data_IF_864322296705
#
_entry.id   IF_864322296705
#
_cell.length_a   1.000
_cell.length_b   1.000
_cell.length_c   1.000
_cell.angle_alpha   90.00
_cell.angle_beta   90.00
_cell.angle_gamma   90.00
#
_symmetry.space_group_name_H-M   'P 1'
#
loop_
_entity.id
_entity.type
_entity.pdbx_description
1 polymer ?
#
# COMPACT_ATOMS: atom_id res chain seq x y z
N UNK A 1 10.95 -13.23 15.30
CA UNK A 1 11.79 -12.32 16.47
C UNK A 1 10.78 -12.14 17.69
N UNK A 2 9.41 -11.88 17.12
CA UNK A 2 8.82 -11.66 18.04
C UNK A 2 8.87 -12.83 19.48
N UNK A 3 8.77 -14.28 19.41
CA UNK A 3 8.78 -15.13 20.05
C UNK A 3 10.16 -15.11 21.07
N UNK A 4 10.84 -14.96 20.13
CA UNK A 4 12.83 -15.11 20.81
C UNK A 4 12.33 -14.04 21.89
N UNK A 5 11.94 -12.63 21.43
CA UNK A 5 11.88 -11.44 22.31
C UNK A 5 11.59 -11.82 23.73
N UNK A 6 10.77 -12.61 23.99
CA UNK A 6 9.80 -12.63 25.23
C UNK A 6 10.17 -13.86 25.59
N UNK A 7 11.26 -14.79 25.38
CA UNK A 7 11.56 -15.83 26.07
C UNK A 7 11.44 -17.23 25.42
N UNK A 8 10.59 -16.95 24.20
CA UNK A 8 10.15 -18.34 23.37
C UNK A 8 11.69 -19.00 22.74
N UNK A 9 11.70 -20.35 22.35
CA UNK A 9 12.86 -20.83 21.39
C UNK A 9 12.41 -21.05 19.57
N UNK A 10 13.08 -21.06 19.37
CA UNK A 10 12.92 -21.28 17.48
C UNK A 10 13.98 -22.44 17.13
N UNK A 11 13.61 -23.35 16.32
CA UNK A 11 14.24 -24.52 15.67
C UNK A 11 14.49 -24.29 13.93
N UNK A 12 15.87 -24.40 14.03
CA UNK A 12 16.29 -24.17 12.61
C UNK A 12 15.96 -25.34 11.65
N UNK A 13 15.32 -25.19 10.97
CA UNK A 13 15.20 -26.34 10.33
C UNK A 13 16.14 -26.91 9.13
N UNK A 14 16.77 -27.73 9.02
CA UNK A 14 17.30 -28.16 7.86
C UNK A 14 16.80 -27.77 6.39
N UNK A 15 15.19 -27.73 5.78
CA UNK A 15 14.66 -27.76 4.98
C UNK A 15 13.78 -26.70 5.01
N UNK A 16 14.04 -25.60 4.23
CA UNK A 16 12.85 -24.53 3.94
C UNK A 16 11.86 -25.03 2.99
N UNK A 17 10.53 -25.00 3.67
CA UNK A 17 9.48 -24.76 3.06
C UNK A 17 8.47 -24.08 3.17
N UNK A 18 8.25 -23.26 1.74
CA UNK A 18 7.36 -22.59 1.24
C UNK A 18 6.71 -22.75 -0.03
N UNK A 19 5.63 -22.40 0.65
CA UNK A 19 4.65 -22.94 0.02
C UNK A 19 3.21 -23.00 0.29
N UNK A 20 1.96 -22.99 -0.55
CA UNK A 20 0.32 -22.99 -0.06
C UNK A 20 -0.16 -23.70 0.92
N UNK A 21 -0.42 -23.79 2.31
CA UNK A 21 -0.95 -24.71 2.59
C UNK A 21 -2.19 -24.07 3.48
N UNK A 22 -3.06 -25.67 3.74
CA UNK A 22 -4.23 -25.50 4.12
C UNK A 22 -3.94 -25.28 5.92
N UNK A 23 -4.16 -24.36 6.78
CA UNK A 23 -3.73 -24.03 8.46
C UNK A 23 -5.20 -24.27 8.95
N UNK A 24 -4.64 -24.56 10.29
CA UNK A 24 -5.99 -24.46 11.32
C UNK A 24 -5.73 -22.97 11.88
N UNK A 25 -6.59 -22.09 12.43
CA UNK A 25 -6.90 -21.43 12.88
C UNK A 25 -7.62 -21.07 14.46
N UNK A 26 -7.39 -20.37 15.09
CA UNK A 26 -8.54 -20.52 16.49
C UNK A 26 -9.21 -18.52 16.05
N UNK A 27 -10.33 -18.92 15.85
CA UNK A 27 -11.57 -17.79 15.77
C UNK A 27 -11.66 -17.03 16.81
N UNK A 28 -10.89 -17.37 17.95
CA UNK A 28 -11.22 -16.87 19.24
C UNK A 28 -10.30 -15.94 19.64
N UNK A 29 -9.28 -15.54 18.61
CA UNK A 29 -8.29 -15.20 18.95
C UNK A 29 -8.80 -13.32 17.57
N UNK A 30 -8.40 -12.62 17.92
CA UNK A 30 -8.70 -11.06 17.46
C UNK A 30 -8.82 -11.16 15.49
N UNK A 31 -7.05 -11.77 15.74
CA UNK A 31 -6.56 -11.57 14.42
C UNK A 31 -7.53 -12.51 13.54
N UNK A 32 -8.15 -13.61 13.75
CA UNK A 32 -8.79 -14.37 13.24
C UNK A 32 -10.59 -14.37 13.27
N UNK A 33 -10.61 -13.29 13.61
CA UNK A 33 -12.26 -12.78 13.69
C UNK A 33 -12.62 -12.88 12.23
N UNK A 34 -13.90 -13.84 12.06
CA UNK A 34 -14.96 -13.74 10.79
C UNK A 34 -13.86 -14.58 9.84
N UNK A 35 -12.98 -15.40 10.13
CA UNK A 35 -12.42 -16.26 9.37
C UNK A 35 -13.04 -17.53 9.30
N UNK A 36 -12.83 -18.99 9.13
CA UNK A 36 -13.28 -19.93 8.89
C UNK A 36 -12.05 -20.83 10.08
N UNK A 37 -12.12 -22.38 10.59
CA UNK A 37 -11.78 -22.51 11.09
C UNK A 37 -10.25 -23.12 10.16
N UNK A 38 -10.07 -23.41 9.03
CA UNK A 38 -9.59 -23.65 7.80
C UNK A 38 -9.17 -22.45 6.87
N UNK A 39 -7.91 -22.61 6.55
CA UNK A 39 -7.47 -21.16 5.74
C UNK A 39 -6.20 -21.38 5.09
N UNK A 40 -6.38 -21.12 3.61
CA UNK A 40 -5.47 -21.29 2.94
C UNK A 40 -4.30 -20.00 2.70
N UNK A 41 -2.98 -20.47 3.06
CA UNK A 41 -2.16 -19.17 3.09
C UNK A 41 -0.48 -19.78 2.81
N UNK A 42 0.08 -19.01 2.35
CA UNK A 42 1.12 -18.83 1.78
C UNK A 42 2.26 -18.94 3.32
N UNK A 43 2.63 -20.25 3.63
CA UNK A 43 2.91 -20.34 4.55
C UNK A 43 4.88 -20.48 4.26
N UNK A 44 5.23 -19.68 4.83
CA UNK A 44 7.21 -19.20 4.48
C UNK A 44 7.75 -20.04 6.17
N UNK A 45 8.57 -20.71 5.89
CA UNK A 45 9.41 -21.29 7.15
C UNK A 45 10.83 -21.54 6.63
N UNK A 46 11.15 -20.91 7.52
CA UNK A 46 13.06 -21.55 7.86
C UNK A 46 13.45 -21.90 8.85
N UNK A 47 13.16 -21.46 10.01
CA UNK A 47 12.63 -21.67 11.74
C UNK A 47 11.30 -21.59 12.09
N UNK A 48 11.23 -22.40 13.16
CA UNK A 48 10.09 -22.91 13.40
C UNK A 48 10.02 -22.39 14.89
N UNK A 49 8.69 -22.12 15.52
CA UNK A 49 8.72 -21.81 17.01
C UNK A 49 8.54 -23.20 17.43
N UNK A 50 9.17 -23.71 18.74
CA UNK A 50 9.53 -24.78 19.54
C UNK A 50 8.82 -24.59 20.48
N UNK A 51 9.60 -23.57 21.18
CA UNK A 51 8.91 -23.28 22.71
C UNK A 51 8.04 -21.50 22.43
N UNK A 52 6.94 -22.12 22.60
CA UNK A 52 5.98 -20.72 22.75
C UNK A 52 6.33 -19.42 23.85
N UNK A 53 6.44 -18.31 23.79
CA UNK A 53 6.90 -17.56 24.79
C UNK A 53 5.64 -17.49 25.76
N UNK A 54 6.18 -17.13 27.37
CA UNK A 54 5.05 -17.10 28.41
C UNK A 54 4.57 -16.04 28.19
N UNK A 55 2.62 -16.47 28.69
CA UNK A 55 1.82 -15.27 27.70
C UNK A 55 1.38 -15.43 26.43
N UNK A 56 2.15 -15.95 26.04
CA UNK A 56 1.37 -16.12 24.63
C UNK A 56 0.70 -17.67 24.01
N UNK A 57 -0.31 -17.26 23.35
CA UNK A 57 -0.89 -18.86 22.60
C UNK A 57 -0.53 -18.74 21.28
N UNK A 58 -0.43 -20.18 21.26
CA UNK A 58 -0.78 -20.88 19.44
C UNK A 58 -2.24 -20.43 19.36
N UNK A 59 -2.42 -19.88 18.19
CA UNK A 59 -3.38 -19.34 17.33
C UNK A 59 -3.77 -19.89 15.82
N UNK A 60 -3.01 -20.21 15.48
CA UNK A 60 -2.97 -20.84 14.14
C UNK A 60 -1.56 -22.13 14.04
N UNK A 61 -2.28 -23.71 13.69
CA UNK A 61 -1.47 -24.29 13.40
C UNK A 61 -1.02 -24.78 11.61
N UNK A 62 -0.26 -25.35 11.35
CA UNK A 62 -0.04 -26.66 9.78
C UNK A 62 0.39 -28.05 10.16
N UNK A 63 -0.38 -28.96 10.87
CA UNK A 63 0.35 -29.68 11.00
C UNK A 63 0.90 -29.16 12.62
N UNK A 64 2.28 -29.84 13.30
CA UNK A 64 2.45 -29.98 14.12
C UNK A 64 3.50 -28.37 14.00
N UNK A 65 3.44 -27.72 12.94
CA UNK A 65 4.05 -26.50 12.90
C UNK A 65 3.13 -25.27 13.21
N UNK A 66 3.59 -24.18 14.29
CA UNK A 66 3.23 -23.39 14.55
C UNK A 66 3.27 -21.77 13.87
N UNK A 67 2.21 -21.81 13.32
CA UNK A 67 1.73 -20.88 12.11
C UNK A 67 1.65 -19.85 12.87
N UNK A 68 0.49 -19.52 14.23
CA UNK A 68 0.24 -17.93 14.31
C UNK A 68 0.88 -18.21 16.19
N UNK A 69 0.87 -17.36 16.56
CA UNK A 69 0.89 -16.68 18.10
C UNK A 69 0.21 -15.51 18.25
N UNK A 70 0.16 -15.32 19.54
CA UNK A 70 -0.65 -14.25 20.52
C UNK A 70 -0.78 -14.38 21.20
N UNK A 71 -0.61 -12.63 22.05
CA UNK A 71 -1.03 -12.80 23.29
C UNK A 71 -2.14 -11.06 23.41
N UNK A 72 -3.26 -11.46 23.48
CA UNK A 72 -4.17 -10.97 23.68
C UNK A 72 -4.00 -9.24 25.00
N UNK A 73 -3.51 -9.51 25.65
CA UNK A 73 -3.70 -8.71 26.80
C UNK A 73 -2.36 -7.34 25.87
N UNK A 74 -1.27 -7.87 25.72
CA UNK A 74 -0.44 -6.73 24.97
C UNK A 74 -0.76 -6.35 23.40
N UNK A 75 -1.81 -7.05 22.48
CA UNK A 75 -2.40 -6.81 21.75
C UNK A 75 -0.93 -7.53 20.74
N UNK A 76 -0.03 -8.42 20.51
CA UNK A 76 1.01 -8.52 20.41
C UNK A 76 0.63 -9.56 18.99
N UNK A 77 0.86 -10.07 18.11
CA UNK A 77 0.16 -10.93 17.08
C UNK A 77 1.64 -11.07 16.54
N UNK A 78 1.68 -12.20 15.83
CA UNK A 78 2.71 -13.93 15.19
C UNK A 78 2.12 -14.60 14.68
N UNK A 79 2.51 -14.19 13.09
CA UNK A 79 2.30 -15.15 12.18
C UNK A 79 3.01 -15.84 11.46
N UNK A 80 3.72 -17.06 10.28
CA UNK A 80 4.79 -17.95 9.47
C UNK A 80 3.86 -17.73 8.12
N UNK A 81 2.82 -16.59 7.90
CA UNK A 81 2.61 -16.63 6.71
C UNK A 81 2.35 -15.46 6.62
N UNK A 82 2.47 -15.51 4.74
CA UNK A 82 2.25 -13.03 4.44
C UNK A 82 0.29 -13.26 3.99
N UNK A 83 -0.15 -13.00 4.65
CA UNK A 83 -1.51 -12.09 4.92
C UNK A 83 -1.50 -11.20 3.65
N UNK A 84 -0.33 -10.67 3.46
CA UNK A 84 -0.28 -9.33 2.45
C UNK A 84 -0.45 -9.52 1.11
N UNK A 85 0.04 -11.18 0.97
CA UNK A 85 -0.19 -11.52 -0.80
C UNK A 85 -1.37 -12.32 -1.06
N UNK A 86 -2.24 -12.38 -2.35
CA UNK A 86 -2.90 -12.82 -2.67
C UNK A 86 -3.25 -14.36 -2.91
N UNK A 87 -2.00 -15.17 -2.50
CA UNK A 87 -1.88 -16.55 -1.93
C UNK A 87 -2.06 -16.67 -0.72
N UNK A 88 -2.46 -15.91 0.38
CA UNK A 88 -3.02 -15.97 1.18
C UNK A 88 -4.66 -15.60 1.16
N UNK A 89 -5.43 -16.46 0.61
CA UNK A 89 -6.80 -16.38 0.23
C UNK A 89 -7.71 -15.02 1.15
N UNK A 90 -7.82 -15.17 2.62
CA UNK A 90 -8.93 -14.33 3.30
C UNK A 90 -7.25 -13.31 3.94
N UNK A 91 -6.37 -13.00 3.74
CA UNK A 91 -5.14 -12.35 4.37
C UNK A 91 -5.21 -10.58 4.82
N UNK A 92 -6.49 -9.82 3.41
CA UNK A 92 -6.66 -9.02 3.80
C UNK A 92 -7.84 -9.33 5.15
N UNK A 93 -8.45 -9.77 5.09
CA UNK A 93 -9.16 -9.78 6.34
C UNK A 93 -8.51 -9.77 8.06
N UNK A 94 -7.19 -10.60 7.90
CA UNK A 94 -6.80 -10.70 8.70
C UNK A 94 -5.73 -9.67 8.95
N UNK A 95 -5.69 -8.78 7.84
CA UNK A 95 -5.09 -7.59 7.83
C UNK A 95 -5.82 -6.15 8.53
N UNK A 96 -6.99 -6.86 8.09
CA UNK A 96 -8.22 -5.19 8.50
C UNK A 96 -8.67 -5.98 9.49
N UNK A 97 -8.96 -7.21 10.50
CA UNK A 97 -8.75 -7.55 11.86
C UNK A 97 -7.86 -6.82 12.41
N UNK A 98 -6.14 -6.88 12.52
CA UNK A 98 -5.33 -5.97 12.67
C UNK A 98 -5.35 -4.83 13.10
N UNK A 99 -5.57 -3.86 11.84
CA UNK A 99 -5.44 -2.39 11.51
C UNK A 99 -6.93 -1.97 11.92
N UNK A 100 -8.06 -2.24 12.22
CA UNK A 100 -9.32 -1.76 12.59
C UNK A 100 -9.83 -1.81 14.00
N UNK A 101 -9.85 -3.81 14.46
CA UNK A 101 -10.05 -4.17 15.76
C UNK A 101 -9.03 -3.89 16.56
N UNK A 102 -7.94 -4.32 16.49
CA UNK A 102 -6.82 -4.58 17.23
C UNK A 102 -5.87 -2.83 17.36
N UNK A 103 -5.70 -2.57 16.31
CA UNK A 103 -4.96 -1.11 16.52
C UNK A 103 -5.93 -0.24 16.48
N UNK A 104 -6.86 -0.02 16.42
CA UNK A 104 -8.15 0.67 15.89
C UNK A 104 -7.92 1.88 15.11
N UNK A 105 -7.20 1.60 14.56
CA UNK A 105 -7.48 2.70 12.89
C UNK A 105 -8.30 2.96 12.69
N UNK A 106 -9.15 4.31 12.03
CA UNK A 106 -9.95 4.51 11.52
C UNK A 106 -10.31 4.98 10.42
N UNK A 107 -8.92 4.69 9.33
CA UNK A 107 -9.78 3.89 7.52
C UNK A 107 -9.65 5.76 7.46
N UNK A 108 -9.06 6.20 7.70
CA UNK A 108 -8.92 7.79 6.96
C UNK A 108 -8.17 8.03 5.76
N UNK A 109 -6.99 7.06 5.85
CA UNK A 109 -5.92 6.84 4.65
C UNK A 109 -6.58 6.62 3.35
N UNK A 110 -7.51 7.59 2.87
CA UNK A 110 -7.94 7.76 1.56
C UNK A 110 -7.48 8.71 0.25
N UNK A 111 -7.92 8.40 -0.43
CA UNK A 111 -7.69 9.24 -1.75
C UNK A 111 -8.12 10.58 -1.12
N UNK A 112 -9.52 10.84 -1.18
CA UNK A 112 -10.11 11.94 -1.04
C UNK A 112 -9.55 12.87 -0.17
N UNK A 113 -9.15 11.80 1.50
CA UNK A 113 -8.60 12.71 2.67
C UNK A 113 -6.92 13.08 1.78
N UNK A 114 -6.37 12.28 1.47
CA UNK A 114 -5.17 12.60 0.64
C UNK A 114 -4.82 13.63 -0.11
N UNK A 115 -5.77 13.82 -1.30
CA UNK A 115 -6.02 15.11 -2.07
C UNK A 115 -6.32 16.29 -1.31
N UNK A 116 -7.34 16.36 -0.43
CA UNK A 116 -7.35 17.72 0.92
C UNK A 116 -5.82 18.05 1.37
N UNK A 117 -5.23 16.96 1.64
CA UNK A 117 -4.06 17.52 2.89
C UNK A 117 -3.41 17.63 1.82
N UNK A 118 -2.55 17.44 0.48
CA UNK A 118 -1.71 17.81 -0.55
C UNK A 118 -1.89 19.14 -0.78
N UNK A 119 -3.82 19.20 -1.44
CA UNK A 119 -3.61 20.39 -1.62
C UNK A 119 -3.90 21.82 -0.52
N UNK A 120 -4.05 21.39 0.90
CA UNK A 120 -3.52 22.12 2.03
C UNK A 120 -1.68 22.65 2.34
N UNK A 121 -1.19 21.38 1.68
CA UNK A 121 0.15 21.57 1.99
C UNK A 121 0.87 22.59 0.96
N UNK A 122 0.17 21.89 -0.46
CA UNK A 122 0.50 23.10 -1.43
C UNK A 122 0.38 24.26 -1.64
N UNK A 123 -0.74 24.40 -0.85
CA UNK A 123 -1.22 26.16 -0.83
C UNK A 123 -0.34 26.80 -0.10
N UNK A 124 0.01 26.04 1.16
CA UNK A 124 0.88 26.26 2.46
C UNK A 124 2.41 26.51 1.81
N UNK A 125 3.12 25.77 1.14
CA UNK A 125 3.88 25.61 0.20
C UNK A 125 4.30 26.80 -0.60
N UNK A 126 3.22 27.59 -1.60
CA UNK A 126 3.62 27.63 -2.47
C UNK A 126 2.85 29.43 -2.32
N UNK A 127 2.29 29.58 -1.23
CA UNK A 127 1.65 31.25 -1.38
C UNK A 127 1.19 31.55 -2.78
N UNK A 128 1.81 32.58 -2.91
CA UNK A 128 1.13 33.65 -4.13
C UNK A 128 1.89 33.34 -5.51
N UNK A 129 3.13 32.42 -4.99
CA UNK A 129 4.90 32.39 -6.09
C UNK A 129 3.89 31.47 -7.38
N UNK A 130 4.54 31.91 -8.28
CA UNK A 130 3.93 30.94 -9.99
C UNK A 130 4.84 29.42 -9.88
N UNK A 131 4.19 28.65 -10.18
CA UNK A 131 4.54 27.05 -10.33
C UNK A 131 4.34 27.05 -11.86
N UNK A 132 5.86 26.70 -12.17
CA UNK A 132 5.77 25.98 -13.06
C UNK A 132 6.13 24.34 -13.74
N UNK A 133 5.50 23.60 -14.30
CA UNK A 133 5.03 21.92 -14.81
C UNK A 133 5.47 21.56 -16.09
N UNK A 134 6.61 20.70 -15.94
CA UNK A 134 6.60 20.19 -17.91
C UNK A 134 5.69 18.81 -17.19
N UNK A 135 4.79 18.85 -18.39
CA UNK A 135 4.20 17.82 -18.45
C UNK A 135 4.31 17.17 -20.08
N UNK A 136 4.60 16.27 -19.18
CA UNK A 136 5.20 15.17 -20.25
C UNK A 136 4.34 14.51 -20.86
N UNK A 137 3.28 14.07 -20.87
CA UNK A 137 2.13 13.33 -21.33
C UNK A 137 1.77 11.95 -20.62
N UNK A 138 2.66 12.02 -19.53
CA UNK A 138 2.77 10.55 -18.48
C UNK A 138 1.58 10.76 -17.50
N UNK A 139 1.23 10.03 -17.00
CA UNK A 139 0.23 10.11 -16.15
C UNK A 139 0.38 10.66 -14.54
N UNK A 140 1.49 10.69 -14.33
CA UNK A 140 2.30 11.29 -13.15
C UNK A 140 2.22 12.61 -13.47
N UNK A 141 2.56 13.33 -14.90
CA UNK A 141 3.07 14.87 -14.82
C UNK A 141 1.19 15.48 -14.77
N UNK A 142 0.84 14.45 -15.62
CA UNK A 142 -1.10 14.82 -16.03
C UNK A 142 -1.78 14.91 -14.31
N UNK A 143 -1.61 14.23 -13.49
CA UNK A 143 -2.11 13.88 -12.30
C UNK A 143 -1.69 15.08 -11.75
N UNK A 144 -0.32 15.77 -11.37
CA UNK A 144 0.36 16.66 -10.85
C UNK A 144 0.15 17.96 -11.21
N UNK A 145 -0.25 18.20 -12.88
CA UNK A 145 -0.76 19.76 -13.04
C UNK A 145 -2.21 19.67 -13.07
N UNK A 146 -2.94 18.49 -12.89
CA UNK A 146 -4.65 18.73 -12.12
C UNK A 146 -4.52 19.06 -10.91
N UNK A 147 -3.68 18.34 -9.99
CA UNK A 147 -3.52 18.52 -8.79
C UNK A 147 -3.33 19.73 -8.30
N UNK A 148 -2.55 20.19 -9.12
CA UNK A 148 -1.59 22.31 -8.74
C UNK A 148 -2.75 22.96 -8.84
N UNK A 149 -3.50 22.82 -10.37
CA UNK A 149 -4.70 23.49 -10.95
C UNK A 149 -5.78 23.67 -9.69
N UNK A 150 -6.07 22.51 -8.93
CA UNK A 150 -6.87 21.95 -8.01
C UNK A 150 -6.50 22.99 -6.82
N UNK A 151 -5.32 22.97 -6.77
CA UNK A 151 -5.35 23.58 -5.41
C UNK A 151 -5.01 25.42 -5.76
N UNK A 152 -4.37 25.84 -6.57
CA UNK A 152 -3.82 27.20 -7.02
C UNK A 152 -4.69 28.09 -7.62
N UNK A 153 -4.36 29.42 -7.55
CA UNK A 153 -5.52 29.95 -9.08
C UNK A 153 -4.81 29.81 -10.17
N UNK A 154 -5.61 29.74 -11.44
CA UNK A 154 -5.62 29.21 -12.46
C UNK A 154 -4.21 29.94 -13.28
N UNK A 155 -3.39 31.07 -12.88
CA UNK A 155 -2.53 31.91 -13.25
C UNK A 155 -1.33 31.62 -12.80
N UNK A 156 -1.18 30.86 -11.56
CA UNK A 156 -0.27 30.58 -10.93
C UNK A 156 0.27 29.30 -11.40
N UNK A 157 -0.67 28.40 -12.14
CA UNK A 157 -0.13 27.05 -12.68
C UNK A 157 0.15 27.72 -14.26
N UNK A 158 1.75 27.01 -14.63
CA UNK A 158 2.17 27.32 -15.46
C UNK A 158 2.68 25.80 -16.67
N UNK A 159 1.70 25.42 -17.18
CA UNK A 159 2.04 23.92 -17.65
C UNK A 159 2.24 24.06 -18.90
N UNK A 160 3.79 23.49 -18.94
CA UNK A 160 4.73 23.29 -20.42
C UNK A 160 4.28 22.10 -20.81
N UNK A 161 4.37 21.64 -22.44
CA UNK A 161 4.61 20.10 -22.64
C UNK A 161 5.44 20.47 -24.04
N UNK A 162 6.51 19.68 -24.14
CA UNK A 162 7.18 19.59 -25.23
C UNK A 162 7.06 18.44 -25.76
N UNK A 163 6.91 18.58 -27.08
CA UNK A 163 6.99 17.42 -27.97
C UNK A 163 8.03 17.13 -28.92
N UNK A 164 8.88 16.37 -28.03
CA UNK A 164 10.14 15.67 -29.25
C UNK A 164 10.22 14.98 -30.09
N UNK A 165 8.76 15.10 -30.76
CA UNK A 165 8.81 13.92 -31.79
C UNK A 165 8.81 12.39 -31.89
N UNK A 166 8.83 11.90 -30.69
CA UNK A 166 9.24 10.50 -29.85
C UNK A 166 7.63 10.15 -29.84
N UNK A 167 6.48 11.19 -30.02
CA UNK A 167 5.63 10.92 -28.98
C UNK A 167 4.61 9.79 -29.46
N UNK A 168 3.89 9.13 -29.18
CA UNK A 168 2.47 8.02 -30.01
C UNK A 168 1.85 9.08 -30.76
N UNK A 169 1.38 8.52 -32.01
CA UNK A 169 0.38 9.09 -32.67
C UNK A 169 -0.92 9.85 -31.37
N UNK A 170 -1.00 11.23 -31.79
CA UNK A 170 -1.85 12.10 -31.24
C UNK A 170 -2.14 12.24 -29.90
N UNK A 171 -0.83 11.55 -29.14
CA UNK A 171 -0.67 11.55 -27.48
C UNK A 171 -1.13 12.95 -27.08
N UNK A 172 0.18 14.02 -27.89
CA UNK A 172 0.31 15.31 -26.99
C UNK A 172 -1.14 16.17 -27.28
N UNK A 173 -1.49 16.05 -28.45
CA UNK A 173 -3.51 16.69 -28.92
C UNK A 173 -3.99 16.45 -28.03
N UNK A 174 -3.94 14.46 -27.30
CA UNK A 174 -5.11 14.09 -26.64
C UNK A 174 -4.96 14.52 -24.76
N UNK A 175 -3.73 14.81 -24.78
CA UNK A 175 -2.92 15.14 -23.20
C UNK A 175 -3.41 17.15 -23.31
N UNK A 176 -2.96 18.04 -24.41
CA UNK A 176 -3.56 18.75 -24.44
C UNK A 176 -5.29 19.62 -23.69
N UNK A 177 -5.85 18.21 -24.70
CA UNK A 177 -7.36 18.85 -24.54
C UNK A 177 -8.00 18.21 -23.73
N UNK A 178 -7.29 17.29 -22.70
CA UNK A 178 -8.04 17.10 -21.53
C UNK A 178 -7.54 18.05 -20.49
N UNK A 179 -6.70 18.64 -20.45
CA UNK A 179 -6.41 19.75 -19.54
C UNK A 179 -6.94 20.68 -19.89
N UNK A 180 -7.25 21.31 -21.15
CA UNK A 180 -7.59 22.58 -21.31
C UNK A 180 -9.06 22.24 -21.07
N UNK A 181 -10.04 20.79 -21.17
CA UNK A 181 -11.33 20.44 -20.44
C UNK A 181 -11.36 20.97 -19.22
N UNK A 182 -10.24 20.79 -18.40
CA UNK A 182 -9.94 20.92 -16.89
C UNK A 182 -9.68 22.76 -16.84
N UNK A 183 -9.45 23.51 -17.40
CA UNK A 183 -9.04 24.84 -17.62
C UNK A 183 -7.92 25.22 -17.37
N UNK A 184 -7.15 24.05 -17.54
CA UNK A 184 -5.45 24.44 -17.41
C UNK A 184 -4.93 24.83 -19.06
N UNK A 185 -4.40 25.98 -19.10
CA UNK A 185 -3.85 26.62 -20.15
C UNK A 185 -2.55 25.56 -20.27
N UNK A 186 -2.43 24.97 -21.21
CA UNK A 186 -1.29 24.26 -21.89
C UNK A 186 -0.44 24.64 -22.62
N UNK A 187 0.85 25.52 -22.78
CA UNK A 187 1.75 26.13 -23.22
C UNK A 187 2.66 25.00 -24.20
N UNK A 188 1.58 24.02 -25.07
CA UNK A 188 2.87 23.38 -26.18
C UNK A 188 4.05 24.16 -27.09
N UNK A 189 4.90 23.08 -26.57
CA UNK A 189 6.36 23.48 -27.61
C UNK A 189 6.46 22.30 -28.88
N UNK A 190 6.59 22.55 -29.73
CA UNK A 190 7.00 21.71 -31.13
C UNK A 190 8.36 21.91 -31.05
N UNK A 191 9.22 20.69 -30.80
CA UNK A 191 10.54 20.83 -31.13
C UNK A 191 10.86 19.94 -32.19
N UNK A 192 10.01 19.45 -33.18
CA UNK A 192 10.05 18.31 -34.44
C UNK A 192 11.52 19.93 -34.96
N UNK A 193 12.13 19.13 -35.14
CA UNK A 193 13.26 19.87 -36.16
C UNK A 193 12.38 20.11 -37.97
N UNK A 194 12.80 21.52 -37.84
CA UNK A 194 12.62 21.45 -39.41
C UNK A 194 13.80 21.56 -40.28
N UNK A 195 13.96 19.86 -40.56
CA UNK A 195 14.51 19.68 -41.15
C UNK A 195 14.09 19.43 -42.24
#
# INVERSE_FOLDING_TARGET
MMNKVFGGTVHKKSVREDGVFNISVDNACSLFRGLQKEEIVLLTHGDSVDKVADGFKVVARSGNIVAGIANESKKLYGVQFHPEVGLTENGKMILKNFLYDVAGCSGTFTVQNRELDCIREIKEQVGTSKVLVLLSGGVDSTVCTALLNRALNQDQVIAVHIDNGFMRKRESQSVEEALKKLGIQVKGINDLQKS
#
